data_IF_654299569095
#
_entry.id   IF_654299569095
#
_cell.length_a   1.000
_cell.length_b   1.000
_cell.length_c   1.000
_cell.angle_alpha   90.00
_cell.angle_beta   90.00
_cell.angle_gamma   90.00
#
_symmetry.space_group_name_H-M   'P 1'
#
loop_
_entity.id
_entity.type
_entity.pdbx_description
1 polymer ?
#
# COMPACT_ATOMS: atom_id res chain seq x y z
N UNK A 1 5.08 0.89 -24.75
CA UNK A 1 6.21 1.11 -23.59
C UNK A 1 5.20 2.49 -22.86
N UNK A 2 4.96 3.59 -23.28
CA UNK A 2 4.41 4.85 -22.00
C UNK A 2 3.48 4.49 -21.05
N UNK A 3 2.52 3.66 -22.46
CA UNK A 3 1.34 3.14 -21.12
C UNK A 3 1.93 2.06 -19.62
N UNK A 4 2.72 1.04 -20.16
CA UNK A 4 3.41 0.30 -18.97
C UNK A 4 3.64 1.19 -17.68
N UNK A 5 4.49 2.01 -17.84
CA UNK A 5 5.68 2.82 -17.38
C UNK A 5 4.38 3.55 -16.56
N UNK A 6 3.29 4.38 -17.30
CA UNK A 6 2.32 5.18 -16.65
C UNK A 6 1.35 4.03 -15.88
N UNK A 7 0.95 2.85 -16.10
CA UNK A 7 -0.06 2.10 -15.48
C UNK A 7 1.05 1.60 -14.04
N UNK A 8 2.36 1.10 -13.90
CA UNK A 8 2.85 0.90 -12.98
C UNK A 8 3.01 1.83 -12.06
N UNK A 9 3.38 3.32 -12.77
CA UNK A 9 3.23 4.72 -11.35
C UNK A 9 2.18 4.91 -11.19
N UNK A 10 1.16 4.91 -11.56
CA UNK A 10 -0.35 4.84 -10.70
C UNK A 10 -0.86 3.77 -10.27
N UNK A 11 -0.32 2.46 -10.40
CA UNK A 11 -0.65 1.81 -9.05
C UNK A 11 0.59 2.00 -8.07
N UNK A 12 1.97 2.62 -8.05
CA UNK A 12 2.73 3.00 -7.24
C UNK A 12 2.35 4.37 -6.23
N UNK A 13 2.09 5.15 -7.15
CA UNK A 13 1.26 6.34 -6.68
C UNK A 13 -0.02 5.83 -5.98
N UNK A 14 -0.85 5.11 -6.02
CA UNK A 14 -1.93 4.23 -5.28
C UNK A 14 -2.03 3.99 -3.88
N UNK A 15 -0.83 3.22 -3.61
CA UNK A 15 -0.27 2.56 -2.69
C UNK A 15 0.60 3.58 -1.84
N UNK A 16 1.33 4.64 -2.34
CA UNK A 16 2.36 5.36 -1.70
C UNK A 16 0.81 6.30 -0.76
N UNK A 17 -0.16 6.80 -1.86
CA UNK A 17 -1.25 7.41 -1.18
C UNK A 17 -2.12 6.67 0.17
N UNK A 18 -2.20 5.20 -0.40
CA UNK A 18 -3.23 4.81 0.60
C UNK A 18 -2.09 4.76 2.02
N UNK A 19 -0.77 4.60 2.41
CA UNK A 19 0.08 4.23 3.25
C UNK A 19 0.45 5.53 3.60
N UNK A 20 0.59 6.87 2.77
CA UNK A 20 0.49 7.81 3.75
C UNK A 20 -0.15 8.42 4.52
N UNK A 21 -1.80 8.05 4.20
CA UNK A 21 -3.43 8.59 4.93
C UNK A 21 -2.75 7.53 6.05
N UNK A 22 -2.52 6.31 6.06
CA UNK A 22 -2.71 5.30 7.43
C UNK A 22 -1.55 5.71 7.81
N UNK A 23 0.08 6.36 7.71
CA UNK A 23 1.23 6.44 8.61
C UNK A 23 0.35 8.05 9.05
N UNK A 24 -0.45 8.99 8.28
CA UNK A 24 -0.74 10.11 8.44
C UNK A 24 -1.29 9.76 9.84
N UNK A 25 -2.18 9.51 10.21
CA UNK A 25 -3.61 8.96 10.93
C UNK A 25 -2.76 8.83 12.10
N UNK A 26 -1.77 7.33 11.76
CA UNK A 26 -0.93 6.51 13.04
C UNK A 26 -0.49 7.72 13.97
N UNK A 27 0.57 8.54 12.96
CA UNK A 27 1.44 9.43 13.92
C UNK A 27 0.47 10.14 14.92
N UNK A 28 -0.80 10.76 14.62
CA UNK A 28 -1.87 11.71 15.34
C UNK A 28 -2.06 10.55 16.32
N UNK A 29 -2.55 9.17 16.49
CA UNK A 29 -2.95 8.01 17.23
C UNK A 29 -1.64 7.41 17.84
N UNK A 30 -0.08 7.76 18.04
CA UNK A 30 0.91 7.20 18.17
C UNK A 30 0.58 6.99 20.11
N UNK A 31 0.11 7.90 20.35
CA UNK A 31 0.09 7.98 21.99
C UNK A 31 -1.17 7.56 22.66
N UNK A 32 -2.31 7.10 21.82
CA UNK A 32 -3.41 6.76 22.19
C UNK A 32 -3.36 4.81 22.88
N UNK A 33 -3.90 5.22 23.89
CA UNK A 33 -4.57 3.93 24.75
C UNK A 33 -5.67 3.75 24.09
N UNK A 34 -6.05 2.41 23.97
CA UNK A 34 -7.51 2.08 23.58
C UNK A 34 -7.80 0.47 24.73
N UNK A 35 -8.61 0.73 25.01
CA UNK A 35 -9.84 -0.46 26.12
C UNK A 35 -10.27 -1.29 25.22
N UNK A 36 -9.38 -2.59 25.40
CA UNK A 36 -9.78 -3.66 24.31
C UNK A 36 -10.33 -4.90 25.18
N UNK A 37 -11.63 -5.30 25.40
CA UNK A 37 -12.04 -6.55 26.44
C UNK A 37 -11.06 -5.78 27.70
N UNK A 38 -11.31 -4.86 28.29
CA UNK A 38 -10.85 -4.75 29.54
C UNK A 38 -9.40 -4.13 29.75
N UNK A 39 -8.09 -4.70 29.37
CA UNK A 39 -7.27 -4.25 28.37
C UNK A 39 -6.48 -3.03 28.11
N UNK A 40 -5.72 -1.84 28.78
CA UNK A 40 -5.26 -1.29 28.15
C UNK A 40 -4.23 -1.02 27.56
N UNK A 41 -4.33 -1.04 25.82
CA UNK A 41 -3.53 -1.26 24.96
C UNK A 41 -2.98 -0.56 24.15
N UNK A 42 -1.59 0.19 24.01
CA UNK A 42 -1.26 1.09 22.92
C UNK A 42 -2.04 0.99 21.73
N UNK A 43 -2.34 2.09 21.04
CA UNK A 43 -3.11 1.67 19.31
C UNK A 43 -1.63 1.17 18.24
N UNK A 44 -1.01 1.71 18.46
CA UNK A 44 0.47 1.20 18.05
C UNK A 44 0.97 -0.38 17.91
N UNK A 45 0.49 -1.21 19.12
CA UNK A 45 0.17 -2.66 19.67
C UNK A 45 -0.42 -3.23 18.72
N UNK A 46 -2.06 -2.48 18.54
CA UNK A 46 -2.97 -3.68 17.61
C UNK A 46 -2.48 -3.23 16.10
N UNK A 47 -2.00 -1.79 15.75
CA UNK A 47 -1.60 -1.32 14.44
C UNK A 47 -0.71 -2.77 13.86
N UNK A 48 0.48 -2.55 14.73
CA UNK A 48 1.89 -2.92 14.25
C UNK A 48 1.87 -4.55 14.13
N UNK A 49 0.90 -5.20 13.87
CA UNK A 49 0.66 -6.69 13.18
C UNK A 49 0.09 -6.39 12.56
N UNK A 50 -0.42 -5.42 11.04
CA UNK A 50 -1.47 -5.08 10.40
C UNK A 50 -0.38 -4.50 9.46
N UNK A 51 0.51 -3.78 10.21
CA UNK A 51 1.59 -2.26 9.28
C UNK A 51 2.99 -3.22 9.18
N UNK A 52 3.58 -4.03 9.67
CA UNK A 52 4.69 -4.69 9.45
C UNK A 52 4.60 -5.14 8.08
N UNK A 53 3.49 -5.67 7.37
CA UNK A 53 3.25 -6.04 5.98
C UNK A 53 3.59 -4.98 5.02
N UNK A 54 2.85 -3.79 5.78
CA UNK A 54 2.50 -3.00 4.63
C UNK A 54 3.45 -1.88 4.33
N UNK A 55 4.61 -1.62 5.36
CA UNK A 55 6.13 -0.85 5.45
C UNK A 55 6.99 -1.60 4.55
N UNK A 56 7.19 -3.26 4.72
CA UNK A 56 7.88 -3.83 3.70
C UNK A 56 7.19 -3.90 2.47
N UNK A 57 5.96 -3.60 1.97
CA UNK A 57 5.13 -3.89 0.98
C UNK A 57 5.57 -2.53 -0.18
N UNK A 58 5.43 -1.18 0.94
CA UNK A 58 5.60 -0.11 0.72
C UNK A 58 7.63 0.17 0.26
N UNK A 59 8.43 -0.18 1.05
CA UNK A 59 9.79 -0.39 0.49
C UNK A 59 10.38 -1.14 -0.42
N UNK A 60 9.32 -2.36 -0.64
CA UNK A 60 9.46 -2.86 -2.14
C UNK A 60 9.03 -2.59 -3.21
N UNK A 61 8.27 -1.91 -3.15
CA UNK A 61 7.13 -1.12 -4.12
C UNK A 61 8.68 0.22 -4.62
N UNK A 62 8.74 0.82 -3.64
CA UNK A 62 9.87 2.07 -3.88
C UNK A 62 10.83 1.48 -4.27
N UNK A 63 11.47 -0.24 -4.15
CA UNK A 63 13.27 -0.61 -4.41
C UNK A 63 12.73 -0.57 -5.76
N UNK A 64 11.22 -1.41 -6.17
CA UNK A 64 11.33 -1.59 -7.98
C UNK A 64 10.80 -0.44 -8.53
N UNK A 65 10.35 0.73 -7.99
CA UNK A 65 10.09 1.97 -9.24
C UNK A 65 11.29 3.00 -8.89
N UNK A 66 12.39 3.06 -8.01
CA UNK A 66 14.02 3.10 -8.10
C UNK A 66 14.60 2.04 -8.99
N UNK A 67 14.59 0.91 -8.87
CA UNK A 67 15.11 0.10 -9.85
C UNK A 67 15.16 0.74 -11.38
N UNK A 68 14.13 1.13 -11.34
CA UNK A 68 13.47 1.33 -13.17
C UNK A 68 13.82 2.46 -13.35
N UNK A 69 14.47 3.24 -12.20
CA UNK A 69 15.42 4.51 -12.82
C UNK A 69 16.88 4.43 -13.58
N UNK A 70 17.02 5.35 -14.45
CA UNK A 70 18.15 5.13 -15.00
C UNK A 70 18.45 6.56 -15.04
N UNK A 71 20.01 7.25 -15.19
CA UNK A 71 20.25 8.28 -15.50
C UNK A 71 21.12 8.18 -16.94
N UNK A 72 20.43 8.94 -18.14
CA UNK A 72 20.98 8.70 -19.26
C UNK A 72 21.05 10.34 -19.60
N UNK A 73 22.56 11.00 -20.40
CA UNK A 73 22.52 12.52 -20.29
C UNK A 73 22.26 13.36 -19.13
N UNK A 74 22.48 12.57 -17.97
CA UNK A 74 22.11 13.50 -16.70
C UNK A 74 20.97 14.00 -16.73
N UNK A 75 20.13 13.05 -16.69
CA UNK A 75 18.47 13.02 -16.60
C UNK A 75 17.83 11.75 -16.60
N UNK A 76 17.34 11.84 -15.49
CA UNK A 76 16.55 10.55 -14.79
C UNK A 76 15.34 10.03 -16.21
N UNK A 77 15.59 8.93 -16.63
CA UNK A 77 14.72 8.30 -17.67
C UNK A 77 14.15 6.90 -16.81
N UNK A 78 12.85 6.56 -17.23
CA UNK A 78 12.53 4.97 -16.67
C UNK A 78 13.23 3.71 -17.78
N UNK A 79 13.99 3.04 -17.10
CA UNK A 79 14.06 2.06 -18.09
C UNK A 79 12.67 1.28 -18.26
N UNK A 80 13.32 0.11 -19.27
CA UNK A 80 11.63 -0.80 -19.85
C UNK A 80 11.66 -1.88 -18.56
N UNK A 81 10.64 -1.86 -17.95
CA UNK A 81 10.37 -3.25 -16.71
C UNK A 81 10.81 -4.60 -17.39
N UNK A 82 11.18 -5.38 -17.05
CA UNK A 82 11.08 -7.14 -17.61
C UNK A 82 9.69 -7.24 -17.11
N UNK A 83 9.51 -8.63 -17.80
CA UNK A 83 8.63 -9.77 -17.54
C UNK A 83 8.67 -10.12 -16.30
N UNK A 84 9.91 -9.92 -15.63
CA UNK A 84 10.11 -10.41 -14.57
C UNK A 84 9.51 -9.45 -13.46
N UNK A 85 10.29 -8.06 -13.63
CA UNK A 85 10.03 -6.79 -12.57
C UNK A 85 9.11 -6.72 -12.40
N UNK A 86 7.72 -6.83 -12.90
CA UNK A 86 6.51 -6.26 -13.46
C UNK A 86 5.54 -7.36 -12.48
N UNK A 87 6.01 -9.03 -12.49
CA UNK A 87 5.59 -10.15 -11.89
C UNK A 87 5.79 -9.89 -10.53
N UNK A 88 7.03 -9.44 -9.71
CA UNK A 88 7.16 -9.15 -8.67
C UNK A 88 6.97 -7.83 -8.01
N UNK A 89 6.49 -6.72 -9.09
CA UNK A 89 5.80 -5.68 -8.25
C UNK A 89 4.46 -6.21 -8.11
N UNK A 90 3.62 -6.79 -9.38
CA UNK A 90 2.24 -7.49 -9.20
C UNK A 90 2.29 -8.25 -7.63
N UNK A 91 2.91 -8.77 -7.48
CA UNK A 91 2.56 -10.44 -6.09
C UNK A 91 2.92 -9.30 -5.12
N UNK A 92 3.55 -8.27 -4.72
CA UNK A 92 4.22 -7.23 -3.66
C UNK A 92 2.44 -6.41 -3.44
N UNK A 93 2.11 -5.72 -4.42
CA UNK A 93 0.85 -5.04 -4.68
C UNK A 93 -0.32 -6.09 -4.26
N UNK A 94 -0.38 -7.23 -4.43
CA UNK A 94 -1.27 -8.27 -4.27
C UNK A 94 -1.13 -8.17 -2.20
N UNK A 95 0.06 -8.89 -1.72
CA UNK A 95 0.09 -8.56 -0.76
C UNK A 95 -0.02 -7.58 0.06
N UNK A 96 0.59 -6.27 -0.32
CA UNK A 96 -0.14 -5.13 0.09
C UNK A 96 -1.87 -4.67 0.18
N UNK A 97 -3.04 -5.10 -0.48
CA UNK A 97 -3.80 -5.34 -1.04
C UNK A 97 -5.01 -6.28 0.30
N UNK A 98 -4.26 -7.08 0.33
CA UNK A 98 -4.12 -8.09 1.17
C UNK A 98 -3.93 -7.77 3.00
N UNK A 99 -3.04 -7.52 3.13
CA UNK A 99 -2.81 -6.57 4.31
C UNK A 99 -3.63 -5.64 4.96
N UNK A 100 -3.60 -4.73 4.22
CA UNK A 100 -5.08 -3.41 4.24
C UNK A 100 -6.39 -3.84 3.96
N UNK A 101 -6.39 -5.11 3.23
CA UNK A 101 -8.15 -5.59 3.77
C UNK A 101 -8.35 -6.08 5.05
N UNK A 102 -7.16 -7.15 5.44
CA UNK A 102 -7.63 -7.61 6.74
C UNK A 102 -7.78 -6.34 7.79
N UNK A 103 -6.79 -5.31 7.82
CA UNK A 103 -6.55 -4.33 8.46
C UNK A 103 -8.09 -3.84 8.77
N UNK A 104 -9.02 -3.58 7.61
CA UNK A 104 -9.86 -2.68 7.40
C UNK A 104 -11.27 -4.28 8.14
N UNK A 105 -10.91 -4.96 7.58
CA UNK A 105 -11.74 -6.17 8.81
C UNK A 105 -11.72 -6.35 10.30
N UNK A 106 -9.98 -5.95 10.70
CA UNK A 106 -10.04 -5.94 12.07
C UNK A 106 -10.99 -4.58 12.73
N UNK A 107 -11.07 -3.41 11.84
CA UNK A 107 -11.07 -2.45 12.33
C UNK A 107 -13.02 -2.56 12.17
N UNK A 108 -13.59 -2.99 11.21
CA UNK A 108 -14.81 -2.90 11.16
C UNK A 108 -15.64 -3.88 12.40
N UNK A 109 -14.63 -4.96 12.81
CA UNK A 109 -14.53 -5.92 14.11
C UNK A 109 -14.60 -5.09 15.51
N UNK A 110 -13.86 -3.85 15.40
CA UNK A 110 -13.11 -3.37 16.76
C UNK A 110 -13.75 -2.13 16.76
N UNK A 111 -14.70 -1.39 15.91
CA UNK A 111 -14.68 -0.27 15.53
C UNK A 111 -15.78 0.69 16.68
N UNK A 112 -16.76 -0.69 17.07
CA UNK A 112 -17.48 -0.23 18.46
C UNK A 112 -16.75 -0.10 19.58
N UNK A 113 -15.91 -0.85 19.39
CA UNK A 113 -15.01 -1.16 21.40
C UNK A 113 -14.29 -0.03 21.22
N UNK A 114 -13.51 0.40 19.99
CA UNK A 114 -12.42 1.52 19.99
C UNK A 114 -12.89 2.25 18.85
N UNK A 115 -13.19 3.95 19.07
CA UNK A 115 -14.61 5.30 18.58
C UNK A 115 -12.72 5.42 17.82
N UNK A 116 -11.74 5.22 17.99
CA UNK A 116 -10.95 5.76 16.91
C UNK A 116 -10.64 5.15 15.78
N UNK A 117 -11.08 3.87 16.05
CA UNK A 117 -10.80 3.25 14.64
C UNK A 117 -11.36 3.24 13.57
N UNK A 118 -12.81 4.07 13.63
CA UNK A 118 -14.16 4.71 12.89
C UNK A 118 -13.53 6.24 11.94
N UNK A 119 -12.43 6.75 12.75
CA UNK A 119 -11.85 7.69 12.29
C UNK A 119 -10.52 7.27 10.99
N UNK A 120 -10.40 6.35 10.89
CA UNK A 120 -8.99 5.54 9.90
C UNK A 120 -9.65 5.94 8.32
N UNK A 121 -8.86 6.51 7.65
CA UNK A 121 -8.58 7.35 6.60
C UNK A 121 -8.96 6.32 5.56
N UNK A 122 -8.24 5.16 5.08
CA UNK A 122 -8.60 4.09 4.38
C UNK A 122 -9.80 3.51 4.26
N UNK A 123 -10.41 3.65 3.48
CA UNK A 123 -11.73 2.86 2.89
C UNK A 123 -11.70 1.69 1.84
N UNK A 124 -12.80 0.49 1.90
CA UNK A 124 -12.67 -0.77 0.50
C UNK A 124 -12.48 0.43 -0.95
N UNK A 125 -12.94 1.28 -0.79
CA UNK A 125 -13.08 1.73 -1.75
C UNK A 125 -11.43 2.04 -2.57
N UNK A 126 -10.61 2.52 -1.82
CA UNK A 126 -9.40 2.24 -2.00
C UNK A 126 -8.92 1.76 -2.50
N UNK A 127 -9.24 0.17 -1.60
CA UNK A 127 -8.19 -0.82 -2.08
C UNK A 127 -8.86 -1.22 -3.72
N UNK A 128 -10.14 -1.32 -4.09
CA UNK A 128 -11.43 -1.40 -5.40
C UNK A 128 -10.37 -0.87 -6.23
N UNK A 129 -9.90 0.61 -5.98
CA UNK A 129 -9.49 1.45 -7.07
C UNK A 129 -8.00 0.75 -7.42
N UNK A 130 -7.07 0.40 -6.46
CA UNK A 130 -5.83 -0.36 -6.32
C UNK A 130 -5.85 -1.31 -7.34
N UNK A 131 -7.11 -2.27 -6.73
CA UNK A 131 -6.80 -3.49 -7.77
C UNK A 131 -7.63 -2.99 -9.19
N UNK A 132 -8.23 -2.29 -9.18
CA UNK A 132 -8.42 -2.17 -10.35
C UNK A 132 -7.27 -1.68 -11.55
N UNK A 133 -6.43 -0.61 -10.72
CA UNK A 133 -4.98 -0.38 -11.80
C UNK A 133 -4.28 -1.57 -11.76
N UNK A 134 -3.93 -2.51 -10.75
CA UNK A 134 -3.51 -3.44 -10.92
C UNK A 134 -3.55 -4.20 -12.21
N UNK A 135 -5.09 -4.55 -12.23
CA UNK A 135 -5.44 -5.68 -13.00
C UNK A 135 -5.44 -4.91 -14.67
N UNK A 136 -5.52 -3.32 -14.38
CA UNK A 136 -5.07 -2.60 -15.94
C UNK A 136 -3.11 -2.77 -16.46
N UNK A 137 -2.62 -2.90 -15.55
CA UNK A 137 -1.28 -2.78 -15.11
C UNK A 137 -0.85 -4.69 -15.71
N UNK A 138 -1.75 -5.54 -15.15
CA UNK A 138 -1.53 -6.70 -15.67
C UNK A 138 -2.16 -7.54 -17.11
N UNK A 139 -3.44 -6.54 -17.71
CA UNK A 139 -3.44 -6.53 -19.52
C UNK A 139 -3.00 -6.25 -20.24
N UNK A 140 -1.90 -5.26 -20.25
CA UNK A 140 -0.73 -4.77 -21.20
C UNK A 140 0.24 -5.68 -21.61
N UNK A 141 0.21 -5.84 -22.79
CA UNK A 141 1.27 -6.56 -23.44
C UNK A 141 2.51 -6.25 -22.91
N UNK A 142 3.22 -6.84 -21.89
CA UNK A 142 4.12 -6.63 -21.69
C UNK A 142 5.37 -7.54 -22.26
N UNK A 143 5.23 -8.32 -23.38
CA UNK A 143 5.84 -9.44 -23.88
C UNK A 143 6.21 -9.01 -25.17
N UNK A 144 6.92 -8.03 -26.12
CA UNK A 144 7.23 -7.80 -27.22
C UNK A 144 8.39 -7.54 -26.98
#
# INVERSE_FOLDING_TARGET
MSNVIKALSDVISTEAKINQKALDWMKIHKDDTICLDGFELPMEAILSKSLTPIEQATEDAQTIANSLQETVDGKIQFKCPTAYDMKKFMDITQVFIKAFSNLLTFIKEKEEKVEALKSFPVKEEDLKDLTAKLYVAKALPLWD
#
